data_IF_853096947682
#
_entry.id   IF_853096947682
#
_cell.length_a   1.000
_cell.length_b   1.000
_cell.length_c   1.000
_cell.angle_alpha   90.00
_cell.angle_beta   90.00
_cell.angle_gamma   90.00
#
_symmetry.space_group_name_H-M   'P 1'
#
loop_
_entity.id
_entity.type
_entity.pdbx_description
1 polymer ?
#
# COMPACT_ATOMS: atom_id res chain seq x y z
N UNK A 1 3.86 -11.84 -11.66
CA UNK A 1 3.48 -10.89 -10.06
C UNK A 1 4.38 -9.73 -10.94
N UNK A 2 3.88 -8.51 -10.84
CA UNK A 2 4.56 -7.47 -11.11
C UNK A 2 5.28 -6.88 -10.20
N UNK A 3 6.24 -6.26 -10.17
CA UNK A 3 7.45 -5.08 -9.08
C UNK A 3 6.43 -3.99 -8.30
N UNK A 4 6.45 -4.08 -7.31
CA UNK A 4 5.81 -2.59 -6.29
C UNK A 4 5.57 -1.38 -7.54
N UNK A 5 6.57 -0.99 -8.22
CA UNK A 5 6.32 0.25 -8.93
C UNK A 5 5.24 -0.03 -9.71
N UNK A 6 5.77 -1.45 -10.56
CA UNK A 6 4.31 -1.82 -11.71
C UNK A 6 3.01 -2.17 -10.88
N UNK A 7 2.79 -2.67 -9.89
CA UNK A 7 1.24 -2.60 -9.58
C UNK A 7 1.40 -1.04 -8.79
N UNK A 8 1.95 -0.27 -8.47
CA UNK A 8 0.87 1.10 -8.10
C UNK A 8 0.94 2.00 -9.24
N UNK A 9 1.59 1.70 -10.27
CA UNK A 9 1.40 2.15 -11.58
C UNK A 9 0.00 2.18 -11.82
N UNK A 10 -0.59 0.86 -11.74
CA UNK A 10 -2.01 0.82 -12.26
C UNK A 10 -2.57 0.79 -11.45
N UNK A 11 -2.58 0.63 -9.65
CA UNK A 11 -3.08 1.13 -8.64
C UNK A 11 -3.30 3.03 -9.22
N UNK A 12 -2.43 3.87 -9.23
CA UNK A 12 -2.41 5.27 -9.83
C UNK A 12 -3.68 5.36 -10.94
N UNK A 13 -3.49 4.61 -12.17
CA UNK A 13 -4.50 4.53 -13.41
C UNK A 13 -6.08 4.34 -13.05
N UNK A 14 -5.82 3.16 -11.70
CA UNK A 14 -7.58 3.25 -11.10
C UNK A 14 -8.22 4.30 -10.49
N UNK A 15 -7.42 5.49 -9.97
CA UNK A 15 -7.49 6.17 -8.88
C UNK A 15 -7.35 6.07 -7.61
N UNK A 16 -6.72 5.23 -7.25
CA UNK A 16 -5.91 4.75 -6.03
C UNK A 16 -4.65 5.54 -5.71
N UNK A 17 -4.76 6.06 -4.46
CA UNK A 17 -3.54 7.27 -4.17
C UNK A 17 -2.07 6.03 -3.60
N UNK A 18 -0.74 6.56 -4.29
CA UNK A 18 0.11 6.08 -3.84
C UNK A 18 1.43 7.32 -3.62
N UNK A 19 2.34 6.95 -2.63
CA UNK A 19 3.34 7.69 -2.41
C UNK A 19 4.12 8.32 -4.41
N UNK A 20 3.71 9.68 -3.72
CA UNK A 20 4.89 10.05 -5.02
C UNK A 20 6.23 9.37 -5.12
N UNK A 21 6.76 8.89 -6.27
CA UNK A 21 8.21 8.43 -5.95
C UNK A 21 8.80 8.06 -7.84
N UNK A 22 9.73 7.45 -7.65
CA UNK A 22 10.28 6.73 -8.75
C UNK A 22 10.88 5.57 -9.11
N UNK A 23 10.86 4.68 -10.02
CA UNK A 23 11.70 3.80 -9.74
C UNK A 23 13.14 3.77 -10.39
N UNK A 24 13.86 3.52 -10.08
CA UNK A 24 15.55 4.36 -9.94
C UNK A 24 16.38 2.85 -10.36
N UNK A 25 17.31 2.99 -11.43
CA UNK A 25 18.62 2.08 -12.04
C UNK A 25 19.34 1.98 -11.75
N UNK A 26 20.03 3.75 -11.21
CA UNK A 26 21.31 3.91 -10.96
C UNK A 26 21.29 5.46 -9.63
N UNK A 27 22.67 5.46 -9.28
CA UNK A 27 22.88 6.80 -8.67
C UNK A 27 22.41 8.06 -9.50
N UNK A 28 22.56 8.04 -10.91
CA UNK A 28 22.36 9.11 -11.31
C UNK A 28 20.89 9.61 -11.74
N UNK A 29 20.12 8.22 -11.61
CA UNK A 29 18.31 8.60 -11.81
C UNK A 29 18.07 8.90 -10.69
N UNK A 30 18.98 8.10 -9.61
CA UNK A 30 18.03 8.44 -7.72
C UNK A 30 18.10 9.87 -7.61
N UNK A 31 19.48 10.38 -7.84
CA UNK A 31 19.70 12.27 -7.82
C UNK A 31 19.01 12.65 -8.59
N UNK A 32 18.47 12.59 -9.52
CA UNK A 32 17.36 13.55 -10.26
C UNK A 32 15.92 13.47 -9.70
N UNK A 33 15.55 12.37 -9.12
CA UNK A 33 14.71 12.13 -8.84
C UNK A 33 14.41 12.66 -7.43
N UNK A 34 15.32 12.57 -6.58
CA UNK A 34 15.41 13.09 -5.23
C UNK A 34 15.20 14.85 -5.24
N UNK A 35 15.56 15.18 -6.76
CA UNK A 35 15.46 17.01 -6.55
C UNK A 35 13.99 17.24 -6.58
N UNK A 36 12.98 16.29 -6.89
CA UNK A 36 11.63 16.48 -7.30
C UNK A 36 10.94 15.75 -5.84
N UNK A 37 11.51 15.54 -5.06
CA UNK A 37 10.91 14.61 -3.85
C UNK A 37 11.17 15.23 -2.69
N UNK A 38 10.16 15.14 -1.52
CA UNK A 38 10.59 16.16 -0.03
C UNK A 38 10.89 14.81 0.95
N UNK A 39 12.02 14.92 1.35
CA UNK A 39 12.28 14.00 2.54
C UNK A 39 11.20 14.67 4.04
N UNK A 40 11.16 13.45 4.84
CA UNK A 40 11.73 11.77 4.61
C UNK A 40 11.39 11.03 3.51
N UNK A 41 12.47 10.13 3.14
CA UNK A 41 11.99 9.33 1.90
C UNK A 41 12.36 7.67 2.50
N UNK A 42 11.50 7.03 2.02
CA UNK A 42 11.51 5.53 1.38
C UNK A 42 12.38 5.12 0.28
N UNK A 43 13.42 4.08 0.74
CA UNK A 43 14.09 3.02 -0.62
C UNK A 43 14.06 1.88 -0.36
N UNK A 44 13.34 1.53 -1.24
CA UNK A 44 12.78 -0.05 -1.54
C UNK A 44 13.85 -0.74 -2.18
N UNK A 45 14.26 -1.99 -2.88
CA UNK A 45 14.16 -3.00 -3.18
C UNK A 45 13.16 -3.14 -4.41
N UNK A 46 12.99 -3.18 -5.77
CA UNK A 46 12.08 -2.88 -6.67
C UNK A 46 12.25 -4.11 -7.44
N UNK A 47 12.07 -5.61 -7.29
CA UNK A 47 12.29 -6.53 -7.65
C UNK A 47 11.33 -7.80 -7.24
N UNK A 48 10.35 -8.25 -8.61
CA UNK A 48 8.97 -9.19 -8.72
C UNK A 48 8.97 -10.49 -7.55
N UNK A 49 10.52 -10.43 -7.66
CA UNK A 49 10.44 -12.31 -6.76
C UNK A 49 10.34 -12.02 -5.40
N UNK A 50 10.78 -10.43 -4.93
CA UNK A 50 10.64 -10.29 -3.20
C UNK A 50 9.40 -10.22 -2.65
N UNK A 51 9.13 -11.28 -1.98
CA UNK A 51 8.05 -11.41 -0.91
C UNK A 51 8.99 -11.06 0.65
N UNK A 52 8.65 -10.40 1.38
CA UNK A 52 8.97 -9.97 3.13
C UNK A 52 10.08 -8.89 2.94
N UNK A 53 9.94 -7.88 2.01
CA UNK A 53 11.24 -6.96 1.42
C UNK A 53 12.13 -6.27 2.97
N UNK A 54 10.98 -6.60 3.83
CA UNK A 54 11.57 -5.73 5.72
C UNK A 54 12.60 -6.29 5.71
N UNK A 55 11.90 -8.01 5.87
CA UNK A 55 13.20 -9.42 6.52
C UNK A 55 14.10 -9.35 5.65
N UNK A 56 13.92 -9.09 5.00
CA UNK A 56 15.15 -9.08 3.63
C UNK A 56 16.74 -7.88 3.70
N UNK A 57 16.05 -6.85 4.77
CA UNK A 57 16.79 -5.66 4.64
C UNK A 57 17.01 -4.99 3.54
N UNK A 58 15.69 -5.27 2.65
CA UNK A 58 15.21 -4.30 1.77
C UNK A 58 14.70 -2.99 1.44
N UNK A 59 14.17 -2.55 2.51
CA UNK A 59 13.52 -1.38 2.86
C UNK A 59 15.06 -0.31 3.78
N UNK A 60 14.85 1.16 3.20
CA UNK A 60 15.25 1.84 4.43
C UNK A 60 14.12 2.61 4.20
N UNK A 61 13.61 3.13 5.79
CA UNK A 61 12.80 4.24 6.18
C UNK A 61 13.33 5.44 6.99
N UNK A 62 12.63 6.28 6.56
CA UNK A 62 12.94 7.75 7.57
C UNK A 62 14.22 8.24 6.93
N UNK A 63 14.37 8.23 6.23
CA UNK A 63 15.58 8.87 4.85
C UNK A 63 15.47 10.69 5.33
N UNK A 64 16.96 11.07 6.28
CA UNK A 64 16.18 12.15 6.01
C UNK A 64 17.39 13.15 5.26
N UNK A 65 17.92 12.81 4.48
CA UNK A 65 18.95 13.28 3.54
C UNK A 65 19.59 12.97 2.06
N UNK A 66 19.92 13.82 1.11
CA UNK A 66 20.77 13.27 0.07
C UNK A 66 21.70 12.00 -0.18
N UNK A 67 22.54 12.16 1.33
CA UNK A 67 23.94 11.90 1.71
C UNK A 67 23.78 10.40 1.81
N UNK A 68 22.59 9.95 2.92
CA UNK A 68 22.45 9.11 3.28
C UNK A 68 21.52 8.11 2.52
N UNK A 69 20.56 8.83 1.66
CA UNK A 69 19.96 8.56 0.69
C UNK A 69 20.79 7.69 -0.33
N UNK A 70 22.16 8.19 -1.26
CA UNK A 70 22.72 7.77 -1.70
C UNK A 70 23.55 7.09 -1.41
N UNK A 71 24.37 6.45 0.24
CA UNK A 71 24.98 5.44 0.74
C UNK A 71 23.71 4.64 1.06
N UNK A 72 22.52 4.54 1.71
CA UNK A 72 21.77 3.10 1.30
C UNK A 72 21.34 2.54 0.10
N UNK A 73 21.03 3.56 -1.10
CA UNK A 73 21.19 2.89 -2.04
C UNK A 73 22.32 2.48 -3.04
N UNK A 74 23.50 2.82 -2.70
CA UNK A 74 24.60 2.28 -3.03
C UNK A 74 24.66 0.41 -2.40
N UNK A 75 24.19 0.46 -1.50
CA UNK A 75 24.24 -0.87 -0.54
C UNK A 75 23.29 -2.09 -1.51
N UNK A 76 22.15 -1.38 -1.28
CA UNK A 76 20.46 -1.91 -2.04
C UNK A 76 21.64 -2.35 -3.55
N UNK A 77 22.13 -1.29 -4.31
CA UNK A 77 22.20 -1.96 -5.71
C UNK A 77 23.82 -2.72 -5.80
N UNK A 78 24.32 -3.00 -4.86
CA UNK A 78 24.77 -4.35 -4.83
C UNK A 78 23.87 -5.71 -5.07
N UNK A 79 23.11 -5.63 -4.73
CA UNK A 79 21.94 -7.15 -4.89
C UNK A 79 20.63 -6.60 -4.99
N UNK A 80 20.42 -5.59 -5.83
CA UNK A 80 18.93 -5.45 -6.56
C UNK A 80 19.35 -4.24 -7.91
N UNK A 81 18.63 -4.92 -8.92
CA UNK A 81 18.88 -4.01 -10.21
C UNK A 81 18.14 -2.86 -10.32
N UNK A 82 16.77 -2.93 -9.58
CA UNK A 82 16.26 -1.40 -9.21
C UNK A 82 15.62 -1.34 -7.84
N UNK A 83 15.87 -0.08 -8.05
CA UNK A 83 15.10 0.22 -6.66
C UNK A 83 14.10 1.34 -6.78
N UNK A 84 12.73 1.55 -5.91
CA UNK A 84 11.76 2.34 -5.59
C UNK A 84 12.39 3.40 -4.65
N UNK A 85 12.53 4.81 -5.00
CA UNK A 85 12.55 6.41 -4.18
C UNK A 85 11.07 6.73 -3.85
N UNK A 86 10.38 6.76 -2.91
CA UNK A 86 9.18 7.18 -2.64
C UNK A 86 8.95 8.62 -1.59
N UNK A 87 8.30 9.43 -1.35
CA UNK A 87 7.87 10.66 -0.64
C UNK A 87 7.27 9.64 1.09
N UNK A 88 7.85 9.52 2.07
CA UNK A 88 7.17 8.59 3.08
C UNK A 88 5.87 9.26 3.87
N UNK A 89 4.99 8.89 4.16
CA UNK A 89 4.00 9.03 4.94
C UNK A 89 4.33 8.75 6.06
N UNK A 90 4.09 10.05 6.91
CA UNK A 90 4.28 9.74 8.51
C UNK A 90 3.23 10.10 9.18
N UNK A 91 2.34 10.57 8.73
CA UNK A 91 0.87 11.47 9.55
C UNK A 91 -0.22 10.12 9.37
N UNK A 92 -0.20 8.87 9.51
CA UNK A 92 -1.33 7.82 9.60
C UNK A 92 -1.72 8.09 10.87
N UNK A 93 -3.04 8.08 10.96
CA UNK A 93 -3.69 7.61 12.40
C UNK A 93 -4.09 6.25 12.65
N UNK A 94 -3.53 5.27 11.34
CA UNK A 94 -3.59 3.75 11.21
C UNK A 94 -3.37 3.37 9.96
N UNK A 95 -2.90 2.20 9.82
CA UNK A 95 -2.78 1.47 8.85
C UNK A 95 -3.89 0.29 8.29
N UNK A 96 -3.97 0.14 7.38
CA UNK A 96 -4.94 -1.14 7.11
C UNK A 96 -4.18 -2.16 5.83
N UNK A 97 -4.76 -2.94 5.99
CA UNK A 97 -4.44 -4.35 4.62
C UNK A 97 -5.89 -4.53 4.13
N UNK A 98 -5.39 -4.88 2.70
CA UNK A 98 -6.83 -5.15 2.11
C UNK A 98 -6.18 -6.13 1.15
N UNK A 99 -6.93 -6.86 0.98
CA UNK A 99 -6.88 -8.32 -0.18
C UNK A 99 -7.85 -8.84 -0.98
N UNK A 100 -7.48 -8.60 -2.39
CA UNK A 100 -8.52 -8.90 -3.04
C UNK A 100 -8.30 -10.24 -3.91
N UNK A 101 -9.08 -11.03 -3.57
CA UNK A 101 -8.70 -12.81 -4.56
C UNK A 101 -10.02 -13.36 -4.72
N UNK A 102 -10.06 -14.25 -5.67
CA UNK A 102 -11.11 -15.50 -6.00
C UNK A 102 -10.99 -16.49 -5.30
N UNK A 103 -12.99 -16.60 -4.73
CA UNK A 103 -12.53 -18.10 -4.77
C UNK A 103 -13.83 -18.79 -5.55
N UNK A 104 -13.05 -20.26 -5.27
CA UNK A 104 -13.70 -21.12 -6.41
C UNK A 104 -15.47 -20.96 -6.30
N UNK A 105 -15.81 -21.03 -4.82
CA UNK A 105 -16.84 -21.50 -4.75
C UNK A 105 -18.01 -20.44 -4.29
N UNK A 106 -17.22 -19.45 -3.59
CA UNK A 106 -18.23 -18.02 -3.00
C UNK A 106 -17.67 -17.12 -3.59
N UNK A 107 -16.73 -16.85 -5.22
CA UNK A 107 -16.70 -15.92 -5.73
C UNK A 107 -15.83 -15.15 -5.16
N UNK A 108 -15.33 -14.06 -5.90
CA UNK A 108 -14.60 -12.53 -5.60
C UNK A 108 -15.02 -12.26 -3.97
N UNK A 109 -13.94 -11.49 -3.09
CA UNK A 109 -13.71 -11.12 -1.52
C UNK A 109 -12.74 -10.44 -1.52
N UNK A 110 -12.87 -9.66 -0.43
CA UNK A 110 -12.13 -8.25 -0.38
C UNK A 110 -12.10 -8.38 1.17
N UNK A 111 -10.78 -8.61 1.86
CA UNK A 111 -10.56 -9.15 3.00
C UNK A 111 -10.06 -7.34 3.18
N UNK A 112 -10.27 -6.81 4.59
CA UNK A 112 -10.09 -5.45 5.06
C UNK A 112 -9.82 -5.99 6.76
N UNK A 113 -8.62 -5.48 7.23
CA UNK A 113 -8.04 -5.74 8.67
C UNK A 113 -7.15 -4.91 8.73
N UNK A 114 -7.10 -4.43 10.15
CA UNK A 114 -6.01 -4.19 10.82
C UNK A 114 -4.48 -4.43 10.29
N UNK A 115 -3.51 -3.31 10.01
CA UNK A 115 -2.48 -3.04 8.91
C UNK A 115 -1.28 -3.27 10.12
N UNK A 116 -0.36 -2.87 9.67
CA UNK A 116 1.06 -2.81 10.51
C UNK A 116 1.72 -3.70 11.35
N UNK A 117 2.61 -3.47 11.84
CA UNK A 117 3.32 -4.51 12.77
C UNK A 117 2.63 -5.27 13.59
N UNK A 118 1.56 -4.57 14.57
CA UNK A 118 0.57 -5.82 15.25
C UNK A 118 -0.46 -6.30 14.84
N UNK A 119 -1.10 -6.17 12.84
CA UNK A 119 -1.56 -6.63 12.40
C UNK A 119 -1.85 -8.30 12.99
N UNK A 120 -0.72 -9.20 12.72
CA UNK A 120 -1.20 -10.58 12.86
C UNK A 120 -1.01 -11.29 14.37
N UNK A 121 -1.02 -10.42 14.99
CA UNK A 121 -1.51 -10.36 16.82
C UNK A 121 -2.93 -10.17 17.15
N UNK A 122 -3.59 -9.24 16.52
CA UNK A 122 -4.45 -8.54 17.12
C UNK A 122 -5.87 -9.59 15.97
N UNK A 123 -5.42 -9.88 15.20
CA UNK A 123 -6.74 -10.76 13.67
C UNK A 123 -7.62 -10.05 13.87
N UNK A 124 -7.74 -8.70 13.39
CA UNK A 124 -8.59 -7.71 13.20
C UNK A 124 -9.27 -7.61 11.99
N UNK A 125 -9.61 -8.34 11.36
CA UNK A 125 -10.49 -9.06 10.38
C UNK A 125 -11.56 -8.78 9.94
N UNK A 126 -12.05 -8.24 8.71
CA UNK A 126 -13.75 -8.21 7.51
C UNK A 126 -13.56 -8.82 6.50
N UNK A 127 -14.53 -9.09 6.10
CA UNK A 127 -14.38 -9.90 4.63
C UNK A 127 -15.93 -9.35 4.58
N UNK A 128 -15.80 -8.94 2.90
CA UNK A 128 -16.72 -8.59 1.83
C UNK A 128 -16.88 -9.06 1.03
N UNK A 129 -18.23 -9.66 0.54
CA UNK A 129 -18.22 -10.46 -1.10
C UNK A 129 -18.00 -9.31 -2.07
N UNK A 130 -17.75 -9.33 -2.93
CA UNK A 130 -17.90 -8.82 -4.11
C UNK A 130 -18.89 -9.36 -5.24
N UNK A 131 -19.87 -8.66 -6.05
CA UNK A 131 -19.91 -7.07 -5.88
C UNK A 131 -20.20 -6.62 -4.75
N UNK A 132 -19.56 -5.46 -4.30
CA UNK A 132 -20.45 -5.27 -2.92
C UNK A 132 -20.54 -3.69 -3.47
N UNK A 133 -21.52 -2.98 -2.05
CA UNK A 133 -21.96 -1.61 -2.16
C UNK A 133 -21.34 -1.21 -0.88
N UNK A 134 -20.96 0.33 -1.09
CA UNK A 134 -21.06 1.50 -0.20
C UNK A 134 -20.89 1.50 1.30
N UNK A 135 -22.00 0.28 1.76
CA UNK A 135 -22.82 0.43 3.04
C UNK A 135 -21.82 -0.90 3.42
N UNK A 136 -21.75 -2.27 2.74
CA UNK A 136 -20.97 -3.22 2.89
C UNK A 136 -19.52 -2.90 3.57
N UNK A 137 -18.69 -2.05 2.61
CA UNK A 137 -17.64 -1.33 3.33
C UNK A 137 -18.04 -0.50 4.69
N UNK A 138 -18.76 0.25 4.61
CA UNK A 138 -18.71 0.68 5.96
C UNK A 138 -19.19 -0.06 7.44
N UNK A 139 -20.17 -1.46 6.79
CA UNK A 139 -20.39 -2.29 8.22
C UNK A 139 -19.09 -2.79 8.29
N UNK A 140 -18.10 -3.32 7.26
CA UNK A 140 -16.66 -3.61 7.55
C UNK A 140 -15.74 -2.86 8.09
N UNK A 141 -16.12 -1.96 7.87
CA UNK A 141 -14.99 -1.14 8.77
C UNK A 141 -15.77 -0.75 9.97
N UNK A 142 -17.17 -1.00 10.37
CA UNK A 142 -17.14 -0.56 11.81
C UNK A 142 -17.31 -2.04 12.86
N UNK A 143 -16.86 -3.05 12.28
CA UNK A 143 -17.31 -4.50 12.98
C UNK A 143 -15.53 -4.61 13.36
N UNK A 144 -14.50 -3.92 12.59
CA UNK A 144 -12.86 -4.06 13.17
C UNK A 144 -12.70 -2.84 14.80
N UNK A 145 -12.10 -3.19 15.27
CA UNK A 145 -11.45 -2.63 16.42
C UNK A 145 -10.95 -1.37 16.09
N UNK A 146 -10.18 -1.32 14.84
CA UNK A 146 -9.10 -0.18 14.55
C UNK A 146 -9.98 1.07 13.86
N UNK A 147 -11.76 0.73 13.90
CA UNK A 147 -12.94 1.70 13.57
C UNK A 147 -12.12 3.24 14.93
N UNK A 148 -12.26 2.40 16.14
CA UNK A 148 -12.06 3.26 16.95
C UNK A 148 -10.75 4.37 16.96
N UNK A 149 -9.97 4.24 15.97
CA UNK A 149 -9.22 4.76 15.83
C UNK A 149 -9.74 5.85 14.48
N UNK A 150 -10.18 5.42 13.71
CA UNK A 150 -10.41 6.24 12.78
C UNK A 150 -11.53 7.76 13.18
N UNK A 151 -12.44 6.77 14.48
CA UNK A 151 -13.19 7.78 15.26
C UNK A 151 -12.88 9.20 15.34
N UNK A 152 -11.16 8.70 16.07
CA UNK A 152 -10.78 9.68 17.09
C UNK A 152 -10.55 9.13 18.36
N UNK A 153 -9.59 7.93 19.18
CA UNK A 153 -9.66 7.78 20.28
C UNK A 153 -8.93 8.65 21.37
N UNK A 154 -9.55 8.74 22.56
CA UNK A 154 -8.52 10.10 23.03
C UNK A 154 -8.43 11.03 23.10
N UNK A 155 -8.94 11.60 22.36
CA UNK A 155 -8.64 13.26 21.69
C UNK A 155 -7.68 13.00 20.47
N UNK A 156 -7.60 11.97 19.98
CA UNK A 156 -6.74 12.21 18.59
C UNK A 156 -7.85 12.77 17.62
N UNK A 157 -7.26 13.02 16.46
CA UNK A 157 -7.83 12.91 15.23
C UNK A 157 -8.59 11.94 14.58
N UNK A 158 -9.49 12.31 13.88
CA UNK A 158 -10.04 10.95 13.07
C UNK A 158 -9.36 10.59 11.92
N UNK A 159 -9.66 9.88 11.49
CA UNK A 159 -8.82 9.51 9.65
C UNK A 159 -9.67 9.57 8.52
N UNK A 160 -9.13 9.72 7.53
CA UNK A 160 -10.40 10.45 6.81
C UNK A 160 -11.01 9.12 5.95
N UNK A 161 -12.09 8.67 6.89
CA UNK A 161 -13.20 7.26 6.55
C UNK A 161 -13.41 7.84 5.44
N UNK A 162 -13.98 9.04 4.70
CA UNK A 162 -14.62 8.73 3.39
C UNK A 162 -14.24 8.78 2.08
N UNK A 163 -13.00 9.07 2.36
CA UNK A 163 -11.63 8.65 1.16
C UNK A 163 -11.53 7.08 1.40
N UNK A 164 -11.04 6.58 2.66
CA UNK A 164 -11.05 5.26 2.73
C UNK A 164 -11.83 4.13 2.12
N UNK A 165 -13.74 4.47 2.31
CA UNK A 165 -14.70 3.61 1.75
C UNK A 165 -14.56 4.26 0.13
N UNK A 166 -14.22 4.98 -0.50
CA UNK A 166 -14.17 5.25 -1.92
C UNK A 166 -12.77 4.95 -2.30
N UNK A 167 -11.91 4.58 -1.75
CA UNK A 167 -10.16 3.67 -2.01
C UNK A 167 -10.69 2.36 -2.13
N UNK A 168 -11.80 1.93 -0.97
CA UNK A 168 -12.07 0.17 -1.12
C UNK A 168 -12.90 -0.09 -2.37
N UNK A 169 -13.65 0.77 -2.58
CA UNK A 169 -14.76 1.05 -3.84
C UNK A 169 -13.72 1.04 -4.95
N UNK A 170 -12.94 1.57 -5.01
CA UNK A 170 -12.08 2.28 -6.35
C UNK A 170 -11.30 0.77 -6.36
N UNK A 171 -11.03 -0.26 -5.48
CA UNK A 171 -9.89 -1.34 -5.49
C UNK A 171 -11.15 -2.72 -6.11
N UNK A 172 -12.70 -2.45 -5.40
CA UNK A 172 -13.54 -3.02 -5.98
C UNK A 172 -13.59 -3.55 -6.88
N UNK A 173 -13.89 -1.81 -7.85
CA UNK A 173 -14.22 -1.92 -9.33
C UNK A 173 -12.79 -2.08 -10.51
N UNK A 174 -12.10 -2.15 -9.77
CA UNK A 174 -10.46 -2.28 -9.96
C UNK A 174 -10.38 -3.66 -10.42
N UNK A 175 -10.53 -4.44 -9.54
CA UNK A 175 -10.56 -5.93 -9.35
C UNK A 175 -11.50 -6.35 -10.87
N UNK A 176 -12.99 -5.27 -10.29
CA UNK A 176 -13.81 -6.56 -11.32
C UNK A 176 -13.62 -6.20 -12.55
N UNK A 177 -12.81 -5.40 -13.02
CA UNK A 177 -11.96 -4.69 -14.50
C UNK A 177 -11.27 -6.08 -14.77
N UNK A 178 -10.34 -6.44 -13.87
CA UNK A 178 -9.09 -7.35 -14.16
C UNK A 178 -9.24 -8.68 -13.91
N UNK A 179 -10.61 -9.19 -13.20
CA UNK A 179 -10.76 -10.41 -12.73
C UNK A 179 -10.29 -11.89 -13.78
N UNK A 180 -10.73 -11.81 -14.76
CA UNK A 180 -10.17 -12.87 -15.90
C UNK A 180 -9.03 -12.80 -15.44
N UNK A 181 -7.94 -12.12 -15.65
CA UNK A 181 -5.97 -12.00 -15.55
C UNK A 181 -5.49 -12.28 -14.01
N UNK A 182 -6.05 -11.42 -13.04
CA UNK A 182 -5.84 -10.81 -11.48
C UNK A 182 -5.90 -12.07 -10.94
N UNK A 183 -5.12 -12.68 -10.42
CA UNK A 183 -5.20 -13.29 -9.33
C UNK A 183 -5.05 -13.41 -7.97
N UNK A 184 -4.38 -12.23 -7.60
CA UNK A 184 -4.09 -11.78 -5.80
C UNK A 184 -4.15 -10.46 -6.17
N UNK A 185 -4.58 -9.61 -5.25
CA UNK A 185 -3.77 -7.76 -5.15
C UNK A 185 -4.29 -7.89 -3.67
N UNK A 186 -2.97 -7.99 -3.31
CA UNK A 186 -3.03 -7.33 -1.69
C UNK A 186 -1.72 -5.75 -1.62
N UNK A 187 -2.76 -4.71 -0.53
CA UNK A 187 -2.25 -3.77 -0.37
C UNK A 187 -1.98 -3.98 0.91
N UNK A 188 -0.47 -3.56 1.70
CA UNK A 188 -0.04 -3.60 2.68
C UNK A 188 1.05 -3.08 2.95
N UNK A 189 0.71 -1.63 4.05
CA UNK A 189 -0.01 -1.16 4.19
C UNK A 189 -1.02 -0.14 3.04
N UNK A 190 -2.30 0.00 3.72
CA UNK A 190 -3.08 1.86 3.41
C UNK A 190 -2.52 2.37 4.67
N UNK A 191 -2.09 3.27 4.10
CA UNK A 191 -2.15 4.42 5.36
C UNK A 191 -3.33 5.50 5.43
N UNK A 192 -4.00 5.46 6.83
CA UNK A 192 -5.27 6.41 6.64
C UNK A 192 -4.74 7.82 7.12
N UNK A 193 -4.75 8.86 6.49
CA UNK A 193 -3.99 10.21 7.34
C UNK A 193 -5.79 10.65 8.46
N UNK A 194 -5.48 12.05 8.71
CA UNK A 194 -6.16 12.48 9.45
C UNK A 194 -7.62 12.60 8.59
N UNK A 195 -9.11 13.27 8.68
CA UNK A 195 -9.68 13.77 8.02
C UNK A 195 -9.64 14.96 7.14
N UNK A 196 -10.43 14.56 5.78
CA UNK A 196 -9.55 15.63 4.68
C UNK A 196 -8.14 15.51 4.05
N UNK A 197 -7.66 14.64 4.90
CA UNK A 197 -6.00 14.31 4.23
C UNK A 197 -5.76 13.30 3.58
N UNK A 198 -7.01 12.38 3.52
CA UNK A 198 -6.86 11.16 2.19
C UNK A 198 -6.37 10.02 2.78
N UNK A 199 -6.22 9.18 2.09
CA UNK A 199 -5.47 7.75 2.44
C UNK A 199 -4.18 7.91 1.11
N UNK A 200 -3.35 6.28 1.19
CA UNK A 200 -2.57 6.33 0.37
C UNK A 200 -1.92 4.52 0.51
N UNK A 201 -1.51 3.84 -0.06
CA UNK A 201 -1.32 2.56 -0.43
C UNK A 201 -0.03 2.65 -0.65
N UNK A 202 0.65 2.37 0.34
CA UNK A 202 1.91 2.62 0.78
C UNK A 202 2.65 1.41 -0.27
N UNK A 203 2.62 -0.36 -0.10
CA UNK A 203 2.92 -1.20 -0.82
C UNK A 203 1.77 -1.55 -1.45
N UNK A 204 2.44 -2.71 -2.16
CA UNK A 204 1.28 -3.75 -3.19
C UNK A 204 1.77 -4.72 -4.09
N UNK A 205 1.06 -5.52 -3.86
CA UNK A 205 1.62 -6.99 -4.33
C UNK A 205 0.02 -7.58 -5.26
N UNK A 206 0.60 -7.64 -6.76
CA UNK A 206 -0.32 -8.37 -7.58
C UNK A 206 0.27 -9.41 -8.35
N UNK A 207 -0.76 -10.13 -8.47
CA UNK A 207 0.26 -11.76 -9.59
C UNK A 207 -1.15 -11.67 -10.32
N UNK A 208 -0.81 -12.06 -11.99
CA UNK A 208 -1.54 -12.26 -12.83
C UNK A 208 -1.63 -13.75 -13.49
N UNK A 209 -2.55 -14.47 -13.84
CA UNK A 209 -2.24 -15.39 -15.02
C UNK A 209 -1.17 -15.63 -15.39
N UNK A 210 -0.30 -16.75 -15.70
CA UNK A 210 1.07 -16.37 -16.21
C UNK A 210 0.30 -16.99 -17.88
N UNK A 211 1.04 -15.80 -18.63
CA UNK A 211 0.66 -15.66 -19.87
C UNK A 211 1.65 -17.13 -20.64
#
# INVERSE_FOLDING_TARGET
>A
QLDEWQAKDRLRRAGISTPKGARIADIASLQAAAKHLRFPLALKACDASLAHKSELGAVHLGIQDETTLIEKAQILFDRFAALLVEEMISDSICELIVGVNNDPVIGPWMLIGSGGVLAELVNDRAVVLLPAEEHHFEEALDSLKVSRLLEGYRGAASGDRTTLIRMLMNIAEFWADQHESLLELEINPIAVMPDGKGVCALDAVMKFVAE
#
